data_IF_629747837816
#
_entry.id   IF_629747837816
#
_cell.length_a   1.000
_cell.length_b   1.000
_cell.length_c   1.000
_cell.angle_alpha   90.00
_cell.angle_beta   90.00
_cell.angle_gamma   90.00
#
_symmetry.space_group_name_H-M   'P 1'
#
loop_
_entity.id
_entity.type
_entity.pdbx_description
1 polymer ?
#
# COMPACT_ATOMS: atom_id res chain seq x y z
N UNK A 1 21.46 -7.91 -3.43
CA UNK A 1 21.05 -8.62 -2.56
C UNK A 1 20.09 -8.39 -1.24
N UNK A 2 18.81 -9.02 -1.49
CA UNK A 2 17.58 -8.71 -0.47
C UNK A 2 17.41 -9.86 0.05
N UNK A 3 18.45 -10.57 0.62
CA UNK A 3 18.13 -11.80 1.02
C UNK A 3 17.59 -11.27 2.55
N UNK A 4 16.52 -10.52 3.23
CA UNK A 4 16.08 -10.60 4.29
C UNK A 4 14.57 -10.78 3.22
N UNK A 5 14.36 -10.22 1.94
CA UNK A 5 12.86 -10.17 1.09
C UNK A 5 13.05 -11.95 1.38
N UNK A 6 13.88 -12.56 0.72
CA UNK A 6 14.00 -14.16 -0.08
C UNK A 6 14.00 -15.21 1.65
N UNK A 7 13.70 -14.56 2.62
CA UNK A 7 14.10 -15.41 4.02
C UNK A 7 12.56 -15.28 4.32
N UNK A 8 12.14 -14.07 4.30
CA UNK A 8 10.58 -13.92 4.54
C UNK A 8 9.58 -14.15 3.23
N UNK A 9 9.56 -14.70 2.08
CA UNK A 9 9.28 -15.70 0.90
C UNK A 9 9.65 -17.12 1.83
N UNK A 10 10.39 -17.50 1.75
CA UNK A 10 10.37 -18.84 2.07
C UNK A 10 9.55 -18.94 3.61
N UNK A 11 9.85 -18.35 4.69
CA UNK A 11 8.71 -18.61 5.84
C UNK A 11 7.33 -18.18 5.64
N UNK A 12 7.01 -17.75 4.77
CA UNK A 12 5.49 -17.20 4.18
C UNK A 12 5.21 -18.92 3.40
N UNK A 13 6.14 -19.05 2.69
CA UNK A 13 6.20 -20.66 1.98
C UNK A 13 5.48 -21.88 3.16
N UNK A 14 6.41 -21.42 3.90
CA UNK A 14 6.25 -22.99 4.78
C UNK A 14 5.33 -22.47 5.63
N UNK A 15 5.09 -21.74 6.31
CA UNK A 15 3.51 -21.69 6.32
C UNK A 15 2.03 -21.60 5.70
N UNK A 16 2.30 -21.61 4.52
CA UNK A 16 0.76 -21.90 3.43
C UNK A 16 1.37 -23.55 3.45
N UNK A 17 1.95 -24.26 4.21
CA UNK A 17 2.43 -25.88 4.11
C UNK A 17 2.27 -26.47 5.33
N UNK A 18 1.96 -25.51 6.31
CA UNK A 18 1.46 -26.00 8.03
C UNK A 18 0.13 -25.78 7.78
N UNK A 19 -0.53 -24.59 6.91
CA UNK A 19 -2.08 -24.27 7.74
C UNK A 19 -2.68 -24.74 5.87
N UNK A 20 -3.88 -25.19 6.02
CA UNK A 20 -5.18 -25.58 5.12
C UNK A 20 -5.10 -23.66 4.67
N UNK A 21 -5.59 -24.08 3.35
CA UNK A 21 -6.06 -22.80 2.42
C UNK A 21 -7.16 -21.78 2.83
N UNK A 22 -7.64 -22.68 3.81
CA UNK A 22 -8.77 -21.62 4.58
C UNK A 22 -8.29 -21.09 5.67
N UNK A 23 -7.21 -21.41 6.36
CA UNK A 23 -6.69 -20.82 7.61
C UNK A 23 -5.72 -19.80 7.02
N UNK A 24 -5.15 -20.24 5.77
CA UNK A 24 -4.05 -18.90 5.80
C UNK A 24 -3.67 -18.54 4.37
N UNK A 25 -4.53 -17.56 3.58
CA UNK A 25 -4.96 -16.88 2.69
C UNK A 25 -3.77 -15.49 2.35
N UNK A 26 -2.68 -15.88 1.16
CA UNK A 26 -2.02 -14.69 1.11
C UNK A 26 -2.68 -14.08 0.02
N UNK A 27 -2.88 -12.43 0.67
CA UNK A 27 -3.64 -11.59 -0.04
C UNK A 27 -2.40 -11.04 -1.39
N UNK A 28 -2.95 -11.54 -2.77
CA UNK A 28 -1.97 -11.56 -3.60
C UNK A 28 -2.69 -10.26 -3.99
N UNK A 29 -3.43 -9.18 -3.52
CA UNK A 29 -3.70 -7.73 -4.30
C UNK A 29 -2.07 -7.13 -4.49
N UNK A 30 -1.84 -7.20 -5.96
CA UNK A 30 -0.86 -6.22 -6.13
C UNK A 30 -0.63 -4.71 -5.66
N UNK A 31 -1.47 -4.73 -5.03
CA UNK A 31 -1.62 -3.00 -4.16
C UNK A 31 -1.77 -3.20 -2.80
N UNK A 32 -1.67 -4.15 -1.88
CA UNK A 32 -1.53 -4.73 -0.54
C UNK A 32 -0.43 -3.42 0.08
N UNK A 33 0.08 -2.54 -0.17
CA UNK A 33 1.01 -1.66 0.00
C UNK A 33 0.89 -0.39 0.68
N UNK A 34 0.90 0.34 1.55
CA UNK A 34 0.99 1.62 1.36
C UNK A 34 1.65 2.54 0.97
N UNK A 35 1.43 3.11 -0.21
CA UNK A 35 2.26 4.10 -1.30
C UNK A 35 2.07 5.25 -0.53
N UNK A 36 3.29 5.84 -0.38
CA UNK A 36 3.53 7.08 0.38
C UNK A 36 4.45 7.85 -0.74
N UNK A 37 3.44 8.49 -1.51
CA UNK A 37 4.23 9.75 -2.59
C UNK A 37 4.68 11.18 -1.74
N UNK A 38 5.69 11.51 -1.86
CA UNK A 38 6.10 12.99 -1.60
C UNK A 38 6.42 13.83 -3.26
N UNK A 39 5.42 14.63 -3.06
CA UNK A 39 5.53 15.82 -4.61
C UNK A 39 5.42 17.33 -3.91
N UNK A 40 5.81 17.92 -4.38
CA UNK A 40 6.17 19.13 -4.39
C UNK A 40 4.68 20.05 -5.14
N UNK A 41 3.44 20.12 -4.30
CA UNK A 41 2.34 21.00 -5.47
C UNK A 41 2.26 22.23 -4.86
N UNK A 42 2.35 22.87 -6.06
CA UNK A 42 1.85 24.21 -5.99
C UNK A 42 0.82 24.58 -4.90
N UNK A 43 0.73 25.96 -4.31
CA UNK A 43 -0.67 26.87 -3.70
C UNK A 43 -1.97 26.26 -4.50
N UNK A 44 -2.99 25.60 -4.05
CA UNK A 44 -4.71 25.58 -4.49
C UNK A 44 -4.67 24.93 -5.69
N UNK A 45 -3.16 24.02 -4.96
CA UNK A 45 -4.01 22.12 -6.17
C UNK A 45 -4.96 21.66 -5.85
N UNK A 46 -5.59 20.58 -6.41
CA UNK A 46 -6.66 19.75 -5.81
C UNK A 46 -6.31 17.95 -6.22
N UNK A 47 -6.28 16.97 -5.36
CA UNK A 47 -6.53 15.86 -5.17
C UNK A 47 -7.72 15.25 -5.89
N UNK A 48 -7.38 14.20 -6.85
CA UNK A 48 -8.43 13.61 -7.14
C UNK A 48 -8.13 12.04 -7.40
N UNK A 49 -8.78 11.52 -6.11
CA UNK A 49 -8.01 10.19 -6.14
C UNK A 49 -9.42 8.88 -6.38
N UNK A 50 -9.36 8.43 -7.53
CA UNK A 50 -10.35 7.46 -8.38
C UNK A 50 -9.78 6.07 -8.19
N UNK A 51 -10.96 5.72 -6.79
CA UNK A 51 -10.83 4.15 -6.91
C UNK A 51 -12.13 3.48 -7.53
N UNK A 52 -12.00 2.69 -8.34
CA UNK A 52 -13.55 2.05 -8.93
C UNK A 52 -13.74 3.33 -9.79
N UNK A 53 -15.38 2.77 -9.21
CA UNK A 53 -16.63 4.33 -9.67
C UNK A 53 -16.65 5.10 -8.96
N UNK A 54 -15.68 5.38 -7.48
CA UNK A 54 -15.76 6.66 -6.59
C UNK A 54 -14.74 7.65 -6.98
N UNK A 55 -15.29 8.87 -6.88
CA UNK A 55 -14.17 9.53 -7.22
C UNK A 55 -14.21 10.96 -5.84
N UNK A 56 -13.26 10.81 -5.58
CA UNK A 56 -13.21 11.12 -3.82
C UNK A 56 -12.61 12.68 -4.26
N UNK A 57 -12.77 13.91 -3.84
CA UNK A 57 -12.11 15.35 -3.74
C UNK A 57 -11.28 15.68 -2.55
N UNK A 58 -9.73 15.76 -2.30
CA UNK A 58 -9.53 16.08 -1.30
C UNK A 58 -8.89 17.43 -1.32
N UNK A 59 -8.50 18.49 -0.63
CA UNK A 59 -8.36 19.74 -0.73
C UNK A 59 -6.84 19.35 0.09
N UNK A 60 -5.67 20.11 -0.12
CA UNK A 60 -4.57 20.08 0.64
C UNK A 60 -4.24 21.01 0.90
N UNK A 61 -4.79 20.95 2.90
CA UNK A 61 -4.47 22.05 3.36
C UNK A 61 -2.74 21.83 3.72
N UNK A 62 -2.24 23.15 3.16
CA UNK A 62 -1.17 23.38 3.16
C UNK A 62 -0.51 23.28 5.48
N UNK A 63 -0.60 22.80 6.08
CA UNK A 63 0.06 23.35 7.60
C UNK A 63 1.07 23.97 7.66
N UNK A 64 1.24 25.37 7.58
CA UNK A 64 2.22 26.25 7.85
C UNK A 64 2.59 25.70 9.01
N UNK A 65 3.43 24.96 9.59
CA UNK A 65 4.03 25.17 11.70
C UNK A 65 4.29 26.46 11.50
N UNK A 66 3.66 27.32 12.20
CA UNK A 66 4.29 28.39 12.89
C UNK A 66 5.64 27.74 13.94
#
# INVERSE_FOLDING_TARGET
>A
MNTDLEEQEDELLALQSIFDSEEFVRDESKSAGEIRVSVELPADFNVVLKEGKKDNNYRVLNMLCG
#
